data_IF_059800709048
#
_entry.id   IF_059800709048
#
_cell.length_a   1.000
_cell.length_b   1.000
_cell.length_c   1.000
_cell.angle_alpha   90.00
_cell.angle_beta   90.00
_cell.angle_gamma   90.00
#
_symmetry.space_group_name_H-M   'P 1'
#
loop_
_entity.id
_entity.type
_entity.pdbx_description
1 polymer ?
#
# COMPACT_ATOMS: atom_id res chain seq x y z
N UNK A 1 1.29 17.73 16.51
CA UNK A 1 1.81 17.53 17.90
C UNK A 1 3.21 16.80 17.21
N UNK A 2 4.37 18.02 16.55
CA UNK A 2 5.58 17.14 16.08
C UNK A 2 6.53 16.69 17.36
N UNK A 3 7.28 15.30 17.18
CA UNK A 3 8.07 14.99 18.11
C UNK A 3 9.39 15.22 17.56
N UNK A 4 9.88 16.48 17.77
CA UNK A 4 11.41 16.67 17.38
C UNK A 4 12.58 16.08 18.13
N UNK A 5 12.93 15.05 16.98
CA UNK A 5 14.17 15.05 18.05
C UNK A 5 15.54 15.86 18.17
N UNK A 6 15.86 16.62 18.98
CA UNK A 6 16.47 17.56 19.67
C UNK A 6 18.24 17.75 18.81
N UNK A 7 18.68 16.98 19.00
CA UNK A 7 20.01 16.09 18.16
C UNK A 7 20.09 16.18 16.78
N UNK A 8 19.83 16.97 15.83
CA UNK A 8 20.32 17.67 14.49
C UNK A 8 20.26 18.94 13.88
N UNK A 9 21.49 19.22 14.04
CA UNK A 9 21.82 20.52 13.53
C UNK A 9 21.67 20.52 12.07
N UNK A 10 20.77 21.31 11.17
CA UNK A 10 20.89 21.39 9.87
C UNK A 10 19.95 20.74 9.13
N UNK A 11 18.64 21.52 9.98
CA UNK A 11 17.48 21.33 9.57
C UNK A 11 17.23 23.26 8.68
N UNK A 12 17.61 22.46 6.82
CA UNK A 12 17.17 23.94 6.33
C UNK A 12 15.83 24.10 6.28
N UNK A 13 15.01 24.66 7.45
CA UNK A 13 13.41 25.05 7.37
C UNK A 13 12.99 26.16 6.26
N UNK A 14 12.43 25.58 4.71
CA UNK A 14 11.94 26.62 4.09
C UNK A 14 10.58 26.64 5.48
N UNK A 15 10.64 28.18 5.45
CA UNK A 15 9.85 28.68 6.23
C UNK A 15 8.13 28.58 5.49
N UNK A 16 7.13 28.05 6.22
CA UNK A 16 6.06 28.07 5.83
C UNK A 16 5.42 29.32 5.15
N UNK A 17 6.12 30.81 5.05
CA UNK A 17 5.90 31.99 4.28
C UNK A 17 6.51 31.64 2.65
N UNK A 18 7.63 30.83 2.88
CA UNK A 18 8.03 30.57 1.14
C UNK A 18 6.99 29.37 0.50
N UNK A 19 6.14 29.01 1.59
CA UNK A 19 4.93 27.92 0.38
C UNK A 19 3.51 29.12 0.23
N UNK A 20 3.38 29.94 0.99
CA UNK A 20 2.10 30.47 0.99
C UNK A 20 1.77 31.81 0.00
N UNK A 21 2.99 31.86 -1.22
CA UNK A 21 2.82 32.71 -2.51
C UNK A 21 2.90 32.04 -3.65
N UNK A 22 2.75 30.65 -3.53
CA UNK A 22 3.14 29.88 -4.65
C UNK A 22 1.57 29.43 -4.99
N UNK A 23 0.22 30.22 -5.44
CA UNK A 23 -0.51 29.64 -6.23
C UNK A 23 -0.35 29.03 -7.28
N UNK A 24 0.75 28.86 -7.56
CA UNK A 24 1.20 28.02 -9.18
C UNK A 24 1.04 26.83 -8.61
N UNK A 25 0.35 25.90 -9.29
CA UNK A 25 0.59 24.30 -9.21
C UNK A 25 1.54 23.80 -10.71
N UNK A 26 2.72 23.64 -9.70
CA UNK A 26 3.69 23.51 -10.87
C UNK A 26 3.46 21.53 -11.17
N UNK A 27 3.31 21.92 -12.26
CA UNK A 27 2.82 20.05 -13.17
C UNK A 27 4.05 19.42 -12.84
N UNK A 28 3.42 18.17 -12.08
CA UNK A 28 4.06 17.11 -12.11
C UNK A 28 4.20 15.83 -12.86
N UNK A 29 5.44 15.20 -13.59
CA UNK A 29 5.46 14.20 -14.38
C UNK A 29 5.49 13.28 -13.98
N UNK A 30 4.57 11.85 -14.10
CA UNK A 30 4.17 10.93 -13.37
C UNK A 30 4.06 9.54 -14.44
N UNK A 31 4.91 8.71 -14.51
CA UNK A 31 4.88 7.68 -15.27
C UNK A 31 3.84 6.42 -14.13
N UNK A 32 2.88 5.51 -14.70
CA UNK A 32 2.65 4.59 -13.94
C UNK A 32 3.03 3.22 -14.45
N UNK A 33 3.34 2.31 -14.18
CA UNK A 33 3.18 0.97 -14.59
C UNK A 33 2.97 -0.37 -13.78
N UNK A 34 1.55 -0.71 -14.48
CA UNK A 34 0.43 -1.36 -14.19
C UNK A 34 -0.85 -0.39 -13.37
N UNK A 35 -1.96 -0.31 -14.58
CA UNK A 35 -2.98 -0.06 -14.87
C UNK A 35 -4.25 -0.65 -13.84
N UNK A 36 -3.90 -1.53 -12.88
CA UNK A 36 -5.35 -1.42 -11.76
C UNK A 36 -5.75 -0.52 -11.25
N UNK A 37 -6.47 -1.01 -10.09
CA UNK A 37 -7.28 -0.01 -9.53
C UNK A 37 -6.03 0.38 -8.50
N UNK A 38 -4.95 0.33 -8.26
CA UNK A 38 -4.11 1.20 -7.30
C UNK A 38 -3.61 2.10 -8.50
N UNK A 39 -3.30 2.08 -9.46
CA UNK A 39 -2.36 2.79 -11.06
C UNK A 39 -3.06 3.31 -10.98
N UNK A 40 -4.68 3.02 -11.47
CA UNK A 40 -6.03 4.14 -11.36
C UNK A 40 -6.32 5.01 -10.18
N UNK A 41 -6.12 4.77 -9.27
CA UNK A 41 -6.32 5.77 -7.93
C UNK A 41 -4.89 6.91 -8.14
N UNK A 42 -3.46 6.07 -8.11
CA UNK A 42 -2.73 7.07 -8.64
C UNK A 42 -2.95 8.39 -9.18
N UNK A 43 -3.36 8.10 -10.69
CA UNK A 43 -3.63 8.58 -11.86
C UNK A 43 -4.79 9.83 -11.28
N UNK A 44 -6.00 9.01 -10.65
CA UNK A 44 -7.27 10.13 -10.89
C UNK A 44 -6.86 10.71 -9.86
N UNK A 45 -6.26 10.33 -8.88
CA UNK A 45 -6.04 11.34 -7.50
C UNK A 45 -4.89 12.52 -7.93
N UNK A 46 -3.64 12.05 -8.34
CA UNK A 46 -3.24 13.28 -8.74
C UNK A 46 -3.72 14.25 -9.65
N UNK A 47 -4.18 13.29 -11.17
CA UNK A 47 -5.22 14.28 -11.94
C UNK A 47 -6.09 15.34 -11.12
N UNK A 48 -6.91 14.87 -10.55
CA UNK A 48 -7.98 15.76 -9.86
C UNK A 48 -7.44 16.65 -8.95
N UNK A 49 -6.03 16.18 -7.99
CA UNK A 49 -5.77 17.17 -6.93
C UNK A 49 -4.75 18.09 -7.46
N UNK A 50 -4.32 18.09 -9.04
CA UNK A 50 -3.82 19.16 -9.25
C UNK A 50 -4.69 19.87 -10.69
N UNK A 51 -5.97 19.42 -10.61
CA UNK A 51 -7.14 20.25 -11.27
C UNK A 51 -6.59 19.79 -13.14
N UNK A 52 -6.17 18.70 -13.20
CA UNK A 52 -5.66 18.22 -14.50
C UNK A 52 -4.53 18.66 -15.18
N UNK A 53 -3.80 19.49 -14.28
CA UNK A 53 -2.10 20.29 -14.69
C UNK A 53 -0.82 19.14 -15.09
N UNK A 54 -0.92 17.98 -13.99
CA UNK A 54 -0.41 16.83 -14.08
C UNK A 54 -0.39 16.04 -15.19
N UNK A 55 1.08 15.91 -15.46
CA UNK A 55 1.08 15.05 -16.57
C UNK A 55 1.76 13.93 -16.28
N UNK A 56 0.28 12.90 -16.52
CA UNK A 56 0.09 11.72 -16.51
C UNK A 56 0.13 10.60 -17.54
N UNK A 57 1.12 9.50 -17.80
CA UNK A 57 1.00 8.23 -18.64
C UNK A 57 1.37 7.18 -18.09
N UNK A 58 0.69 6.16 -18.50
CA UNK A 58 0.83 4.99 -17.83
C UNK A 58 1.19 4.13 -18.77
N UNK A 59 1.50 3.00 -18.42
CA UNK A 59 2.04 1.59 -19.37
C UNK A 59 1.17 0.06 -18.43
N UNK A 60 0.62 -0.62 -19.42
CA UNK A 60 -0.09 -1.66 -18.73
C UNK A 60 -0.25 -2.67 -19.99
N UNK A 61 0.56 -3.91 -19.56
CA UNK A 61 0.48 -4.79 -20.53
C UNK A 61 -0.85 -5.70 -21.28
N UNK A 62 -1.96 -5.12 -20.62
CA UNK A 62 -3.17 -6.07 -20.93
C UNK A 62 -4.38 -4.62 -21.51
N UNK A 63 -3.54 -3.14 -21.74
CA UNK A 63 -4.50 -2.49 -21.70
C UNK A 63 -4.37 -1.45 -22.59
N UNK A 64 -4.91 -0.68 -23.87
CA UNK A 64 -4.28 0.13 -24.29
C UNK A 64 -3.21 1.03 -23.69
N UNK A 65 -2.34 1.29 -23.97
CA UNK A 65 -1.24 2.51 -22.98
C UNK A 65 -0.12 2.94 -24.09
N UNK A 66 0.36 3.61 -23.65
CA UNK A 66 1.73 4.19 -23.94
C UNK A 66 2.61 3.13 -24.08
N UNK A 67 3.82 3.44 -24.86
CA UNK A 67 5.21 2.23 -24.56
C UNK A 67 5.72 2.50 -23.02
N UNK A 68 6.37 1.32 -22.53
CA UNK A 68 7.23 1.71 -21.14
C UNK A 68 8.34 2.42 -21.63
N UNK A 69 8.87 2.46 -22.32
CA UNK A 69 10.06 3.57 -22.96
C UNK A 69 9.53 4.37 -22.69
N UNK A 70 7.87 5.22 -23.66
CA UNK A 70 7.53 6.47 -23.59
C UNK A 70 7.22 7.34 -22.35
N UNK A 71 6.64 5.77 -21.65
CA UNK A 71 6.06 6.15 -20.23
C UNK A 71 7.20 6.98 -18.92
N UNK A 72 8.16 6.05 -19.24
CA UNK A 72 9.55 6.46 -18.47
C UNK A 72 10.39 7.26 -18.86
N UNK A 73 10.77 7.52 -20.17
CA UNK A 73 11.17 8.92 -20.79
C UNK A 73 10.67 10.42 -20.00
N UNK A 74 8.77 9.99 -20.37
CA UNK A 74 8.62 11.55 -19.98
C UNK A 74 8.12 11.70 -18.72
N UNK A 75 8.50 10.65 -17.75
CA UNK A 75 8.32 11.04 -15.94
C UNK A 75 9.32 11.42 -15.40
N UNK A 76 9.24 11.81 -14.00
CA UNK A 76 10.10 11.73 -12.88
C UNK A 76 9.87 11.30 -11.76
N UNK A 77 9.06 10.84 -11.44
CA UNK A 77 8.25 9.74 -10.64
C UNK A 77 7.59 8.78 -11.31
N UNK A 78 8.35 7.34 -11.47
CA UNK A 78 7.32 5.96 -11.92
C UNK A 78 6.95 5.24 -10.97
N UNK A 79 5.51 5.38 -10.86
CA UNK A 79 4.47 4.79 -9.90
C UNK A 79 4.77 3.08 -10.40
N UNK A 80 5.16 2.13 -9.50
CA UNK A 80 5.01 0.56 -9.96
C UNK A 80 3.91 0.02 -8.85
N UNK A 81 2.80 -0.59 -9.77
CA UNK A 81 1.35 -1.17 -9.33
C UNK A 81 1.35 -2.23 -9.96
N UNK A 82 2.08 -2.93 -10.24
CA UNK A 82 1.82 -4.34 -10.65
C UNK A 82 1.57 -5.52 -9.45
N UNK A 83 1.03 -6.23 -9.76
CA UNK A 83 0.32 -7.19 -8.89
C UNK A 83 1.53 -8.38 -8.40
N UNK A 84 1.36 -8.65 -7.11
CA UNK A 84 1.98 -9.59 -6.30
C UNK A 84 1.32 -10.41 -5.58
N UNK A 85 0.57 -11.82 -6.48
CA UNK A 85 -0.51 -12.06 -5.77
C UNK A 85 0.16 -13.62 -4.71
N UNK A 86 -0.70 -13.70 -4.07
CA UNK A 86 -0.80 -15.22 -2.80
C UNK A 86 -0.03 -16.59 -3.49
N UNK A 87 1.36 -17.09 -3.47
CA UNK A 87 1.41 -18.24 -3.99
C UNK A 87 0.58 -19.40 -3.42
N UNK A 88 0.34 -20.12 -4.20
CA UNK A 88 -0.73 -21.56 -4.26
C UNK A 88 -0.49 -22.06 -3.28
N UNK A 89 0.55 -21.97 -2.69
CA UNK A 89 1.23 -23.02 -1.62
C UNK A 89 0.72 -22.48 0.01
N UNK A 90 0.14 -21.30 -0.13
CA UNK A 90 0.26 -20.50 1.07
C UNK A 90 1.37 -19.91 1.62
N UNK A 91 2.70 -20.29 1.04
CA UNK A 91 4.34 -19.95 1.80
C UNK A 91 4.90 -18.69 1.65
N UNK A 92 3.65 -17.62 1.22
CA UNK A 92 4.27 -16.34 0.91
C UNK A 92 3.51 -15.64 -0.26
N UNK A 93 3.95 -14.49 -0.79
CA UNK A 93 4.13 -13.66 -1.95
C UNK A 93 4.46 -13.80 -2.69
N UNK A 94 4.16 -14.31 -4.60
CA UNK A 94 4.94 -14.25 -5.44
C UNK A 94 5.29 -12.98 -6.31
N UNK A 95 6.44 -12.36 -5.98
CA UNK A 95 7.10 -11.65 -6.43
C UNK A 95 7.41 -11.15 -8.00
N UNK A 96 7.53 -12.32 -8.58
CA UNK A 96 7.69 -12.45 -10.05
C UNK A 96 7.58 -12.01 -10.84
N UNK A 97 6.11 -11.32 -11.00
CA UNK A 97 5.86 -10.18 -11.97
C UNK A 97 7.00 -8.71 -11.71
N UNK A 98 6.94 -8.62 -10.80
CA UNK A 98 7.80 -6.81 -10.55
C UNK A 98 9.06 -7.02 -10.62
N UNK A 99 9.60 -8.48 -10.10
CA UNK A 99 11.15 -8.92 -10.34
C UNK A 99 11.43 -9.55 -11.93
N UNK A 100 10.21 -9.98 -12.92
CA UNK A 100 10.69 -9.46 -14.15
C UNK A 100 10.60 -8.19 -14.71
N UNK A 101 9.76 -7.16 -14.30
CA UNK A 101 9.24 -5.44 -14.91
C UNK A 101 10.75 -5.08 -14.39
N UNK A 102 11.47 -5.17 -13.57
CA UNK A 102 12.58 -4.28 -12.77
C UNK A 102 13.66 -4.04 -13.57
N UNK A 103 14.26 -5.22 -14.12
CA UNK A 103 15.50 -5.02 -14.81
C UNK A 103 15.27 -4.12 -16.51
N UNK A 104 14.37 -4.14 -17.04
CA UNK A 104 13.69 -2.83 -17.66
C UNK A 104 13.70 -1.22 -17.67
N UNK A 105 12.84 -1.15 -16.38
CA UNK A 105 12.48 -0.11 -15.76
C UNK A 105 13.80 0.44 -15.63
N UNK A 106 14.80 0.15 -14.60
CA UNK A 106 15.63 0.42 -13.65
C UNK A 106 16.53 0.58 -15.18
N UNK A 107 16.86 0.13 -16.69
CA UNK A 107 17.71 0.02 -17.45
C UNK A 107 17.39 1.65 -18.08
N UNK A 108 15.99 1.72 -18.39
CA UNK A 108 15.54 3.14 -18.25
C UNK A 108 15.45 4.55 -17.55
N UNK A 109 15.72 3.89 -16.19
CA UNK A 109 15.83 5.07 -14.98
C UNK A 109 17.38 5.10 -14.92
N UNK A 110 18.50 4.76 -15.03
CA UNK A 110 19.51 4.25 -14.56
C UNK A 110 20.29 5.65 -14.85
N UNK A 111 20.99 6.34 -14.10
CA UNK A 111 21.74 7.69 -13.96
C UNK A 111 20.54 8.55 -14.36
N UNK A 112 19.67 8.70 -14.28
CA UNK A 112 18.40 9.70 -14.90
C UNK A 112 17.97 10.86 -13.77
N UNK A 113 18.29 10.60 -12.94
CA UNK A 113 17.27 10.68 -11.69
C UNK A 113 16.05 11.03 -11.39
N UNK A 114 15.31 10.14 -12.22
CA UNK A 114 14.44 9.60 -12.13
C UNK A 114 13.91 8.30 -10.84
N UNK A 115 12.83 8.65 -10.34
CA UNK A 115 12.41 7.82 -9.02
C UNK A 115 11.47 6.71 -9.18
N UNK A 116 11.36 5.66 -8.71
CA UNK A 116 11.25 4.40 -8.66
C UNK A 116 10.11 3.95 -7.60
N UNK A 117 9.23 4.70 -7.69
CA UNK A 117 8.26 4.46 -6.23
C UNK A 117 7.29 3.00 -6.43
N UNK A 118 7.90 2.25 -5.73
CA UNK A 118 7.07 0.78 -5.37
C UNK A 118 6.09 1.21 -4.46
N UNK A 119 4.66 1.32 -5.38
CA UNK A 119 2.88 1.45 -5.18
C UNK A 119 2.60 -0.97 -4.51
N UNK A 120 3.32 -1.47 -5.25
CA UNK A 120 2.91 -3.11 -4.81
C UNK A 120 3.43 -2.80 -3.43
N UNK A 121 2.36 -3.89 -2.95
CA UNK A 121 3.02 -4.44 -1.69
C UNK A 121 3.98 -5.39 -1.81
N UNK A 122 4.97 -5.30 -1.35
CA UNK A 122 6.13 -6.17 -1.30
C UNK A 122 6.44 -6.75 0.11
N UNK A 123 7.49 -7.66 0.28
CA UNK A 123 7.98 -8.28 1.90
C UNK A 123 8.93 -6.91 1.95
N UNK A 124 9.42 -6.68 3.31
CA UNK A 124 10.27 -6.36 3.86
C UNK A 124 11.77 -6.80 3.15
N UNK A 125 12.21 -5.84 3.34
CA UNK A 125 13.74 -5.72 2.42
C UNK A 125 13.42 -5.81 0.87
N UNK A 126 12.40 -5.77 0.27
CA UNK A 126 12.41 -5.90 -0.99
C UNK A 126 12.83 -4.66 -1.70
N UNK A 127 12.70 -3.77 -0.97
CA UNK A 127 12.99 -2.13 -1.84
C UNK A 127 14.62 -1.83 -1.54
N UNK A 128 15.25 -2.26 -0.83
CA UNK A 128 16.66 -2.39 -0.12
C UNK A 128 17.43 -3.12 -0.95
N UNK A 129 16.77 -4.28 -1.18
CA UNK A 129 17.38 -5.73 -2.38
C UNK A 129 17.69 -4.35 -3.66
N UNK A 130 16.23 -4.34 -4.48
CA UNK A 130 16.43 -3.35 -5.60
C UNK A 130 17.50 -2.49 -5.22
N UNK A 131 17.44 -1.76 -4.70
CA UNK A 131 18.60 -0.72 -4.48
C UNK A 131 20.11 -1.34 -4.54
N UNK A 132 20.49 -2.53 -3.38
CA UNK A 132 21.85 -3.18 -4.11
C UNK A 132 21.68 -4.28 -5.08
N UNK A 133 20.79 -4.00 -5.86
CA UNK A 133 20.91 -4.98 -7.25
C UNK A 133 21.32 -3.45 -8.75
N UNK A 134 20.60 -2.49 -8.69
CA UNK A 134 20.24 -1.15 -9.24
C UNK A 134 20.86 0.01 -8.68
N UNK A 135 22.30 0.31 -7.97
CA UNK A 135 22.84 1.14 -7.42
C UNK A 135 22.59 2.55 -8.17
N UNK A 136 22.58 2.48 -9.64
CA UNK A 136 22.17 3.57 -10.26
C UNK A 136 20.85 4.17 -10.76
N UNK A 137 19.96 3.23 -9.82
CA UNK A 137 18.21 3.81 -9.64
C UNK A 137 18.26 4.36 -8.70
N UNK A 138 17.28 4.78 -8.72
CA UNK A 138 16.52 5.54 -7.31
C UNK A 138 15.06 4.97 -6.74
N UNK A 139 14.95 4.58 -5.68
CA UNK A 139 13.92 3.93 -5.05
C UNK A 139 13.01 4.50 -4.10
N UNK A 140 11.93 4.50 -3.96
CA UNK A 140 11.31 4.49 -2.65
C UNK A 140 9.91 3.83 -2.77
N UNK A 141 9.66 3.44 -1.31
CA UNK A 141 8.17 2.63 -1.34
C UNK A 141 7.34 3.47 -0.68
N UNK A 142 6.17 3.40 -1.20
CA UNK A 142 4.96 4.20 -1.35
C UNK A 142 3.74 3.14 -1.26
N UNK A 143 3.27 2.37 0.14
CA UNK A 143 2.55 1.83 0.36
C UNK A 143 0.79 2.45 -0.07
N UNK A 144 -0.03 1.61 -0.49
CA UNK A 144 -1.61 2.00 -0.68
C UNK A 144 -2.45 1.25 0.83
N UNK A 145 -3.27 2.19 1.06
CA UNK A 145 -4.09 1.76 2.14
C UNK A 145 -5.56 1.74 1.66
N UNK A 146 -5.63 1.09 0.25
CA UNK A 146 -7.08 1.17 -0.60
C UNK A 146 -8.09 -0.16 -0.48
N UNK A 147 -9.70 0.58 -0.48
CA UNK A 147 -10.60 -0.28 -0.66
C UNK A 147 -10.54 -0.74 -2.06
N UNK A 148 -10.53 -1.69 -2.92
CA UNK A 148 -11.06 -1.88 -3.93
C UNK A 148 -12.43 -1.58 -4.53
N UNK A 149 -13.73 -0.67 -3.63
CA UNK A 149 -14.51 -0.25 -4.10
C UNK A 149 -14.42 0.82 -3.88
N UNK A 150 -13.91 1.49 -3.29
CA UNK A 150 -13.95 3.18 -3.04
C UNK A 150 -12.34 3.50 -3.41
N UNK A 151 -11.76 3.12 -4.10
CA UNK A 151 -10.29 3.28 -4.28
C UNK A 151 -9.69 4.76 -4.64
N UNK A 152 -10.66 5.50 -5.56
CA UNK A 152 -10.14 7.32 -5.56
C UNK A 152 -10.68 7.89 -4.50
N UNK A 153 -11.90 7.85 -3.68
CA UNK A 153 -12.14 8.31 -2.58
C UNK A 153 -11.47 7.87 -1.54
N UNK A 154 -10.85 6.66 -1.27
CA UNK A 154 -9.82 6.35 -0.24
C UNK A 154 -8.23 7.01 -0.28
N UNK A 155 -8.23 7.45 -1.92
CA UNK A 155 -6.39 8.09 -2.36
C UNK A 155 -6.75 9.16 -1.91
N UNK A 156 -7.96 10.06 -2.45
CA UNK A 156 -8.11 11.44 -2.15
C UNK A 156 -8.53 11.90 -0.71
N UNK A 157 -8.44 10.96 0.07
CA UNK A 157 -9.08 11.23 1.48
C UNK A 157 -7.67 11.00 2.47
N UNK A 158 -6.75 9.94 1.85
CA UNK A 158 -5.88 9.34 2.71
C UNK A 158 -5.25 10.04 3.78
N UNK A 159 -5.31 9.48 5.27
CA UNK A 159 -5.19 10.24 6.20
C UNK A 159 -3.96 10.34 6.43
N UNK A 160 -3.12 9.42 5.87
CA UNK A 160 -1.70 9.07 6.27
C UNK A 160 -0.80 8.74 4.64
N UNK A 161 -0.26 8.82 4.23
CA UNK A 161 0.87 8.59 3.50
C UNK A 161 2.36 7.76 3.68
N UNK A 162 2.89 6.74 3.66
CA UNK A 162 4.43 6.61 3.97
C UNK A 162 5.09 6.51 2.66
N UNK A 163 6.46 7.36 3.04
CA UNK A 163 7.10 7.40 1.98
C UNK A 163 8.35 6.68 2.62
N UNK A 164 9.13 5.44 2.16
CA UNK A 164 9.85 4.93 2.79
C UNK A 164 11.01 4.83 1.66
N UNK A 165 12.67 5.31 2.05
CA UNK A 165 13.45 5.88 1.29
C UNK A 165 14.97 5.91 1.67
N UNK A 166 15.85 5.12 1.09
CA UNK A 166 17.19 4.93 2.31
C UNK A 166 17.96 6.28 1.91
N UNK A 167 17.63 7.03 0.48
CA UNK A 167 18.41 8.70 0.36
C UNK A 167 16.99 9.59 0.43
N UNK A 168 17.91 10.40 1.77
CA UNK A 168 16.60 11.61 2.09
C UNK A 168 16.70 12.41 0.93
N UNK A 169 16.87 12.64 -0.40
CA UNK A 169 16.84 13.49 -1.07
C UNK A 169 15.85 12.67 -1.70
N UNK A 170 15.50 11.29 -1.98
CA UNK A 170 14.59 10.58 -2.36
C UNK A 170 13.35 11.01 -1.91
N UNK A 171 13.44 10.29 -0.35
CA UNK A 171 12.27 10.75 0.41
C UNK A 171 11.86 12.24 0.22
N UNK A 172 12.14 13.17 0.69
CA UNK A 172 11.97 14.60 0.26
C UNK A 172 11.31 14.65 -0.94
N UNK A 173 11.98 14.82 -2.19
CA UNK A 173 10.93 14.87 -3.52
C UNK A 173 10.13 13.89 -3.63
N UNK A 174 9.82 12.73 -3.29
CA UNK A 174 8.43 12.12 -3.22
C UNK A 174 7.61 12.57 -1.87
N UNK A 175 7.82 13.18 -0.59
CA UNK A 175 7.10 14.03 0.14
C UNK A 175 6.92 14.67 -0.13
N UNK A 176 7.13 15.63 -1.10
CA UNK A 176 7.14 17.01 -1.76
C UNK A 176 6.19 16.97 -2.81
N UNK A 177 5.60 15.84 -3.44
CA UNK A 177 4.47 16.09 -4.61
C UNK A 177 3.03 15.28 -3.38
N UNK A 178 3.49 14.83 -2.95
CA UNK A 178 2.11 14.03 -2.12
C UNK A 178 1.72 15.79 -1.12
N UNK A 179 2.73 16.29 -0.46
CA UNK A 179 2.51 17.52 0.25
C UNK A 179 1.23 18.69 -0.75
N UNK A 180 2.28 18.66 -1.78
CA UNK A 180 1.39 19.90 -2.74
C UNK A 180 0.18 19.40 -3.60
N UNK A 181 -0.59 18.17 -3.59
CA UNK A 181 -1.67 17.61 -3.64
C UNK A 181 -2.47 17.12 -2.85
N UNK A 182 -2.13 16.63 -1.59
CA UNK A 182 -2.86 16.23 -0.58
C UNK A 182 -2.30 16.94 1.12
N UNK A 183 -3.13 17.85 0.80
CA UNK A 183 -2.41 19.15 1.80
C UNK A 183 -3.13 18.33 3.46
N UNK A 184 -3.54 17.88 3.37
CA UNK A 184 -4.69 17.10 4.79
C UNK A 184 -3.58 15.69 5.08
N UNK A 185 -2.86 15.34 4.23
CA UNK A 185 -2.57 13.95 4.33
C UNK A 185 -1.30 13.85 5.19
N UNK A 186 -1.23 13.45 6.22
CA UNK A 186 0.28 13.16 6.99
C UNK A 186 1.03 12.31 6.14
N UNK A 187 2.17 12.60 6.36
CA UNK A 187 3.55 12.06 6.08
C UNK A 187 4.39 11.70 6.87
N UNK A 188 4.49 10.40 6.37
CA UNK A 188 5.45 9.79 7.43
C UNK A 188 6.92 9.23 6.40
N UNK A 189 8.29 9.85 7.02
CA UNK A 189 9.04 9.48 6.26
C UNK A 189 9.95 8.41 6.86
N UNK A 190 10.71 7.05 6.21
CA UNK A 190 11.01 6.17 7.22
C UNK A 190 12.19 5.17 5.88
N UNK A 191 12.63 4.85 6.41
CA UNK A 191 13.54 3.54 5.38
C UNK A 191 12.49 2.44 5.11
N UNK A 192 12.56 1.80 3.67
CA UNK A 192 12.10 1.24 3.05
C UNK A 192 11.11 -0.05 3.91
N UNK A 193 12.46 -0.73 4.40
CA UNK A 193 11.87 -1.80 5.00
C UNK A 193 11.10 -1.76 6.36
N UNK A 194 10.81 -0.73 7.11
CA UNK A 194 9.80 -0.30 8.25
C UNK A 194 8.84 0.13 7.25
N UNK A 195 8.64 1.08 6.40
CA UNK A 195 7.11 1.40 5.58
C UNK A 195 6.88 0.10 4.92
N UNK A 196 7.32 -1.17 4.48
CA UNK A 196 6.95 -2.10 3.65
C UNK A 196 6.51 -3.08 5.01
N UNK A 197 6.82 -2.91 6.08
CA UNK A 197 6.56 -3.87 7.49
C UNK A 197 5.05 -2.98 7.70
N UNK A 198 4.89 -1.56 7.79
CA UNK A 198 3.75 -1.05 7.97
C UNK A 198 2.61 -1.20 7.35
N UNK A 199 2.86 -1.69 6.13
CA UNK A 199 1.71 -2.31 5.33
C UNK A 199 1.21 -3.82 5.59
N UNK A 200 1.68 -4.70 6.22
CA UNK A 200 1.52 -5.62 6.64
C UNK A 200 0.98 -5.72 8.19
N UNK A 201 1.40 -4.95 8.86
CA UNK A 201 0.76 -4.53 10.10
C UNK A 201 -0.64 -4.08 9.97
N UNK A 202 -0.84 -3.33 9.34
CA UNK A 202 -1.82 -3.19 9.26
C UNK A 202 -3.37 -3.93 9.00
N UNK A 203 -2.60 -4.50 7.69
CA UNK A 203 -3.76 -5.18 7.11
C UNK A 203 -3.41 -6.63 7.70
N UNK A 204 -2.80 -7.27 8.16
CA UNK A 204 -3.18 -8.06 9.46
C UNK A 204 -4.06 -7.79 10.83
N UNK A 205 -3.93 -6.64 10.61
CA UNK A 205 -4.39 -6.04 12.46
C UNK A 205 -5.86 -5.90 12.10
N UNK A 206 -6.32 -5.72 10.53
CA UNK A 206 -7.50 -5.26 10.36
C UNK A 206 -8.42 -6.62 10.05
N UNK A 207 -7.51 -7.80 9.54
CA UNK A 207 -7.77 -9.01 9.43
C UNK A 207 -8.40 -9.28 10.86
N UNK A 208 -7.59 -9.03 11.81
CA UNK A 208 -8.03 -9.84 13.17
C UNK A 208 -8.70 -9.28 14.23
N UNK A 209 -9.21 -8.07 13.46
CA UNK A 209 -10.46 -7.56 14.15
C UNK A 209 -11.87 -8.10 13.56
N UNK A 210 -11.85 -8.37 11.99
CA UNK A 210 -12.86 -9.02 11.22
C UNK A 210 -12.87 -10.44 11.78
N UNK A 211 -11.85 -10.99 12.37
CA UNK A 211 -11.52 -12.66 12.67
C UNK A 211 -12.32 -12.44 13.86
N UNK A 212 -12.23 -11.62 14.87
CA UNK A 212 -12.48 -12.19 16.32
C UNK A 212 -14.13 -11.10 16.39
N UNK A 213 -14.59 -9.87 14.95
CA UNK A 213 -15.78 -10.10 15.58
C UNK A 213 -16.74 -11.14 14.65
N UNK A 214 -16.55 -12.03 13.80
CA UNK A 214 -16.88 -12.95 13.64
C UNK A 214 -16.54 -13.93 14.30
N UNK A 215 -16.03 -14.25 15.00
CA UNK A 215 -15.69 -15.27 16.20
C UNK A 215 -16.76 -14.69 17.42
N UNK A 216 -16.79 -13.35 18.07
CA UNK A 216 -17.80 -12.83 18.99
C UNK A 216 -19.19 -13.18 18.25
N UNK A 217 -19.65 -12.70 17.24
CA UNK A 217 -20.85 -12.60 16.45
C UNK A 217 -21.71 -14.71 16.73
N UNK A 218 -20.37 -15.41 16.74
CA UNK A 218 -21.23 -17.04 16.71
C UNK A 218 -21.28 -16.76 18.15
N UNK A 219 -20.90 -16.44 19.58
CA UNK A 219 -20.70 -16.37 20.37
C UNK A 219 -21.99 -16.08 20.86
N UNK A 220 -22.48 -14.71 20.19
CA UNK A 220 -23.89 -13.97 20.56
C UNK A 220 -24.88 -14.85 20.56
N UNK A 221 -24.80 -15.39 19.29
CA UNK A 221 -26.00 -16.09 18.63
C UNK A 221 -26.08 -17.55 19.45
N UNK A 222 -25.24 -17.82 20.09
CA UNK A 222 -25.08 -19.36 20.65
C UNK A 222 -25.95 -18.77 21.92
N UNK A 223 -25.70 -17.89 22.55
CA UNK A 223 -26.44 -17.47 23.81
C UNK A 223 -27.59 -16.84 23.72
N UNK A 224 -28.23 -16.45 22.04
CA UNK A 224 -29.25 -15.57 22.09
C UNK A 224 -29.30 -13.83 22.49
N UNK A 225 -28.46 -13.44 22.36
CA UNK A 225 -27.86 -11.36 22.24
C UNK A 225 -28.25 -11.19 20.59
N UNK A 226 -27.89 -10.23 20.65
CA UNK A 226 -27.92 -9.32 19.41
C UNK A 226 -26.56 -8.82 19.61
N UNK A 227 -25.27 -8.95 18.22
CA UNK A 227 -24.09 -8.86 18.29
C UNK A 227 -24.15 -7.36 17.98
N UNK A 228 -24.98 -7.07 17.22
CA UNK A 228 -24.65 -5.39 16.75
C UNK A 228 -24.96 -4.81 17.68
N UNK A 229 -26.07 -5.03 18.99
CA UNK A 229 -25.86 -4.36 19.93
C UNK A 229 -25.04 -4.38 21.25
N UNK A 230 -23.92 -5.30 20.81
CA UNK A 230 -23.04 -5.50 21.84
C UNK A 230 -21.71 -4.71 21.05
N UNK A 231 -21.59 -4.47 19.81
CA UNK A 231 -20.52 -4.61 18.50
C UNK A 231 -20.79 -2.73 18.97
N UNK A 232 -22.03 -2.28 19.09
CA UNK A 232 -22.60 -0.67 18.94
C UNK A 232 -21.95 -0.05 20.18
N UNK A 233 -22.15 -0.95 21.26
CA UNK A 233 -21.38 -0.34 22.54
C UNK A 233 -20.22 -0.37 22.82
N UNK A 234 -19.36 -1.66 22.94
CA UNK A 234 -18.07 -2.03 22.92
C UNK A 234 -17.38 -0.80 21.63
N UNK A 235 -17.85 -0.39 20.74
CA UNK A 235 -17.06 -0.03 19.61
C UNK A 235 -17.35 2.21 20.12
N UNK A 236 -18.21 2.33 21.16
CA UNK A 236 -18.04 3.52 21.66
C UNK A 236 -16.90 3.89 22.24
N UNK A 237 -16.09 3.08 22.61
CA UNK A 237 -14.62 3.03 23.10
C UNK A 237 -13.57 3.25 21.78
N UNK A 238 -13.26 4.26 22.02
CA UNK A 238 -12.43 5.11 20.54
C UNK A 238 -11.26 4.27 20.35
N UNK A 239 -10.80 3.37 21.46
CA UNK A 239 -9.69 2.24 21.53
C UNK A 239 -10.01 1.15 20.79
N UNK A 240 -11.22 1.15 20.73
CA UNK A 240 -11.49 -0.04 19.45
C UNK A 240 -12.32 0.27 18.69
N UNK A 241 -12.79 1.63 18.40
CA UNK A 241 -13.23 2.08 17.05
C UNK A 241 -14.32 1.06 16.17
N UNK A 242 -15.15 1.34 15.35
CA UNK A 242 -16.25 0.71 14.83
C UNK A 242 -15.75 0.12 13.50
N UNK A 243 -15.00 0.48 13.17
CA UNK A 243 -14.00 0.05 11.52
C UNK A 243 -13.94 -1.57 11.72
N UNK A 244 -13.93 -2.33 10.77
CA UNK A 244 -13.73 -4.24 10.55
C UNK A 244 -14.68 -4.65 11.72
N UNK A 245 -15.89 -4.37 12.12
CA UNK A 245 -16.24 -5.10 13.26
C UNK A 245 -17.49 -5.80 12.54
N UNK A 246 -18.12 -5.14 11.76
CA UNK A 246 -19.10 -5.31 10.43
C UNK A 246 -19.08 -7.01 10.31
N UNK A 247 -19.93 -7.67 10.31
CA UNK A 247 -20.27 -9.48 10.31
C UNK A 247 -20.97 -9.21 8.91
N UNK A 248 -20.68 -9.42 7.70
CA UNK A 248 -21.66 -9.96 6.67
C UNK A 248 -22.08 -10.98 6.57
N UNK A 249 -22.92 -11.02 5.44
CA UNK A 249 -23.87 -12.34 4.57
C UNK A 249 -22.64 -13.73 4.41
N UNK A 250 -21.38 -13.17 3.65
CA UNK A 250 -20.34 -13.53 3.11
C UNK A 250 -19.31 -14.51 4.43
N UNK A 251 -19.72 -13.73 5.70
CA UNK A 251 -18.36 -13.73 6.83
C UNK A 251 -17.25 -13.82 7.00
N UNK A 252 -16.56 -13.73 7.97
CA UNK A 252 -14.88 -13.43 7.40
C UNK A 252 -13.70 -12.55 6.87
N UNK A 253 -13.21 -12.37 6.12
CA UNK A 253 -12.32 -11.75 5.24
C UNK A 253 -12.39 -12.08 4.23
N UNK A 254 -12.33 -11.74 2.72
CA UNK A 254 -11.91 -11.81 1.73
C UNK A 254 -11.19 -10.81 0.68
N UNK A 255 -11.43 -10.90 -0.83
CA UNK A 255 -11.32 -10.38 -1.22
C UNK A 255 -9.54 -10.11 -1.51
N UNK A 256 -8.51 -9.29 -2.34
CA UNK A 256 -7.63 -9.43 -2.80
C UNK A 256 -6.42 -9.29 -1.56
N UNK A 257 -6.82 -8.11 -0.74
CA UNK A 257 -5.57 -7.52 0.02
C UNK A 257 -5.55 -8.78 1.06
N UNK A 258 -6.87 -8.90 2.14
CA UNK A 258 -6.42 -9.45 3.57
C UNK A 258 -5.95 -10.74 3.45
N UNK A 259 -6.24 -11.85 2.79
CA UNK A 259 -5.76 -12.66 2.53
C UNK A 259 -4.49 -12.96 2.10
N UNK A 260 -3.89 -12.41 0.82
CA UNK A 260 -2.83 -12.22 0.54
C UNK A 260 -1.59 -11.36 1.37
N UNK A 261 -2.31 -10.70 2.42
CA UNK A 261 -0.91 -9.99 3.09
C UNK A 261 -0.70 -10.84 4.15
N UNK A 262 -2.03 -11.18 4.83
CA UNK A 262 -2.32 -12.52 6.23
C UNK A 262 -0.83 -13.84 5.99
N UNK A 263 -0.94 -13.98 4.51
CA UNK A 263 -0.56 -15.10 4.21
C UNK A 263 1.41 -14.91 4.04
N UNK A 264 1.53 -13.46 2.96
CA UNK A 264 2.40 -12.77 2.62
C UNK A 264 3.39 -12.34 4.21
N UNK A 265 2.78 -12.20 5.22
CA UNK A 265 3.48 -11.83 6.79
C UNK A 265 3.45 -13.17 7.37
N UNK A 266 2.59 -14.54 7.49
CA UNK A 266 3.15 -15.77 7.97
C UNK A 266 4.69 -15.89 7.26
N UNK A 267 4.71 -16.22 5.89
CA UNK A 267 5.53 -16.31 5.16
C UNK A 267 6.95 -15.76 5.54
N UNK A 268 6.76 -14.34 5.87
CA UNK A 268 8.07 -13.72 6.23
C UNK A 268 8.51 -14.45 7.56
N UNK A 269 7.51 -14.06 8.39
CA UNK A 269 8.05 -14.55 10.19
C UNK A 269 8.69 -16.21 10.20
N UNK A 270 8.23 -17.00 9.20
CA UNK A 270 8.72 -18.16 9.57
C UNK A 270 9.89 -18.06 8.84
N UNK A 271 10.54 -17.44 7.77
CA UNK A 271 11.79 -16.55 7.56
C UNK A 271 12.40 -16.51 8.53
N UNK A 272 12.06 -15.07 9.76
CA UNK A 272 12.80 -15.21 10.42
C UNK A 272 12.70 -15.52 11.50
N UNK A 273 12.15 -16.95 11.66
CA UNK A 273 12.51 -17.60 12.86
C UNK A 273 11.27 -16.97 13.89
N UNK A 274 9.66 -16.53 13.52
CA UNK A 274 9.43 -15.73 14.65
C UNK A 274 7.91 -16.83 14.31
N UNK A 275 7.34 -16.96 15.52
CA UNK A 275 6.08 -17.56 16.25
C UNK A 275 5.15 -17.50 14.99
N UNK A 276 4.24 -18.23 14.63
CA UNK A 276 3.13 -17.82 13.43
C UNK A 276 1.58 -18.44 13.46
N UNK A 277 1.57 -18.99 15.00
CA UNK A 277 0.69 -19.43 15.28
C UNK A 277 -1.04 -18.96 15.47
N UNK A 278 -0.64 -17.64 15.81
CA UNK A 278 -1.52 -16.73 16.14
C UNK A 278 -2.57 -16.27 14.76
N UNK A 279 -1.06 -15.77 13.30
CA UNK A 279 -1.56 -15.88 12.23
C UNK A 279 -2.75 -17.17 11.65
N UNK A 280 -1.74 -18.27 12.08
CA UNK A 280 -2.05 -19.26 11.33
C UNK A 280 -3.64 -20.02 11.69
N UNK A 281 -3.63 -19.58 12.90
CA UNK A 281 -5.12 -19.66 13.69
C UNK A 281 -6.40 -19.06 12.82
N UNK A 282 -6.17 -17.82 12.90
CA UNK A 282 -6.40 -16.56 12.17
C UNK A 282 -7.42 -17.07 10.55
N UNK A 283 -6.08 -17.64 9.98
CA UNK A 283 -6.29 -18.03 8.34
C UNK A 283 -6.86 -18.85 8.49
N UNK A 284 -6.83 -20.25 9.58
CA UNK A 284 -7.75 -21.17 9.16
C UNK A 284 -8.89 -20.96 9.66
N UNK A 285 -9.19 -20.27 10.50
CA UNK A 285 -10.60 -19.88 11.48
C UNK A 285 -11.35 -19.15 9.94
N UNK A 286 -10.63 -17.70 9.44
CA UNK A 286 -11.04 -17.56 8.35
C UNK A 286 -11.60 -18.22 7.01
N UNK A 287 -11.08 -19.43 6.77
CA UNK A 287 -11.50 -20.26 5.69
C UNK A 287 -12.34 -21.20 6.15
N UNK A 288 -12.50 -21.69 7.60
CA UNK A 288 -13.60 -22.28 7.95
C UNK A 288 -14.88 -21.55 7.54
N UNK A 289 -15.17 -19.98 8.02
CA UNK A 289 -16.20 -19.84 8.35
C UNK A 289 -17.01 -18.60 7.15
N UNK A 290 -15.81 -18.04 6.06
CA UNK A 290 -16.07 -17.32 4.73
C UNK A 290 -16.64 -18.59 4.39
N UNK A 291 -17.84 -18.20 3.47
CA UNK A 291 -19.00 -19.32 2.42
C UNK A 291 -18.20 -19.13 1.03
N UNK A 292 -17.75 -18.05 0.94
CA UNK A 292 -16.89 -18.29 -0.61
C UNK A 292 -15.46 -17.40 -0.23
N UNK A 293 -14.68 -18.04 -1.00
CA UNK A 293 -13.29 -18.23 -1.31
C UNK A 293 -13.11 -17.10 -2.44
N UNK A 294 -13.45 -15.74 -2.25
CA UNK A 294 -13.55 -15.04 -3.49
C UNK A 294 -12.24 -14.91 -3.76
N UNK A 295 -11.39 -14.84 -2.57
CA UNK A 295 -9.31 -14.74 -3.50
C UNK A 295 -9.20 -15.61 -4.32
N UNK A 296 -9.59 -16.81 -4.47
CA UNK A 296 -9.29 -18.39 -5.04
C UNK A 296 -9.71 -17.52 -6.67
N UNK A 297 -10.94 -16.73 -7.19
CA UNK A 297 -11.44 -16.53 -7.89
C UNK A 297 -11.07 -15.00 -9.00
N UNK A 298 -10.50 -13.80 -8.06
CA UNK A 298 -10.21 -13.13 -8.29
C UNK A 298 -8.68 -12.54 -9.26
N UNK A 299 -8.39 -12.34 -10.18
CA UNK A 299 -7.37 -12.17 -10.61
C UNK A 299 -6.05 -11.30 -10.44
N UNK A 300 -5.02 -12.17 -10.33
CA UNK A 300 -4.09 -11.88 -9.84
C UNK A 300 -4.24 -11.99 -7.70
N UNK A 301 -5.36 -12.70 -7.55
CA UNK A 301 -5.33 -12.54 -5.89
C UNK A 301 -4.20 -13.77 -5.81
N UNK A 302 -4.42 -14.85 -6.41
CA UNK A 302 -3.58 -16.05 -6.22
C UNK A 302 -2.41 -16.09 -7.60
N UNK A 303 -1.07 -16.88 -7.29
CA UNK A 303 -0.34 -16.97 -8.26
C UNK A 303 -0.47 -17.95 -9.05
N UNK A 304 -0.24 -18.08 -10.35
CA UNK A 304 -0.84 -19.05 -10.92
C UNK A 304 0.01 -20.34 -10.90
N UNK A 305 1.42 -20.21 -10.63
CA UNK A 305 2.55 -20.59 -10.88
C UNK A 305 2.51 -21.91 -9.29
#
# INVERSE_FOLDING_TARGET
MFILNPNEENVILFSMKDFQNLNLIVPIKLGIIGYGFVGQAVAGGFNQASAGKDQIKYYDKFKDSAPLEEVIRDSEFIFVCLPTPMKKNESGIDLSIIDEAMPEITKLTNNTGKIIVIKSTVTPGTTTGYEKLYPNSQFCFNPEFLTEANFLADFMNAERTIVGATNDLVSRRVAVIYRQRFSKTTIFQTDPTTGEAVKYFANAYLSLKVTFANFFYDYCQKIGIKYEEVKKMAAFDHRIGDYHLEVTTLRGFGGKCFPKDLVALMGEMRKARVETSLLKTMWEYNKKIRKIHDWEEIPFAVSKK
#
